data_IF_445334479700
#
_entry.id   IF_445334479700
#
_cell.length_a   1.000
_cell.length_b   1.000
_cell.length_c   1.000
_cell.angle_alpha   90.00
_cell.angle_beta   90.00
_cell.angle_gamma   90.00
#
_symmetry.space_group_name_H-M   'P 1'
#
loop_
_entity.id
_entity.type
_entity.pdbx_description
1 polymer ?
#
# COMPACT_ATOMS: atom_id res chain seq x y z
N UNK A 1 9.80 30.61 22.88
CA UNK A 1 9.36 30.70 21.53
C UNK A 1 8.90 32.04 21.20
N UNK A 2 9.18 32.51 20.33
CA UNK A 2 8.80 33.51 19.70
C UNK A 2 7.12 33.57 19.59
N UNK A 3 6.63 34.40 20.18
CA UNK A 3 4.34 34.70 20.26
C UNK A 3 4.16 35.58 19.20
N UNK A 4 5.37 36.44 18.56
CA UNK A 4 4.74 37.26 17.57
C UNK A 4 5.30 36.89 16.21
N UNK A 5 4.42 36.45 15.41
CA UNK A 5 4.75 36.37 14.14
C UNK A 5 5.73 37.10 13.40
N UNK A 6 6.63 36.59 12.62
CA UNK A 6 7.49 37.53 11.77
C UNK A 6 6.81 37.93 10.29
N UNK A 7 7.23 39.12 10.19
CA UNK A 7 6.28 39.83 8.44
C UNK A 7 6.08 38.48 7.59
N UNK A 8 7.05 38.39 7.19
CA UNK A 8 7.45 36.76 6.24
C UNK A 8 6.59 35.56 6.76
N UNK A 9 6.13 35.67 7.76
CA UNK A 9 5.42 34.19 7.83
C UNK A 9 3.77 34.90 8.03
N UNK A 10 3.06 36.01 8.28
CA UNK A 10 2.18 36.46 8.12
C UNK A 10 1.96 36.45 6.57
N UNK A 11 2.98 37.20 5.59
CA UNK A 11 3.05 36.96 4.34
C UNK A 11 2.56 35.81 3.91
N UNK A 12 3.39 34.69 3.87
CA UNK A 12 3.39 33.45 3.64
C UNK A 12 1.62 32.73 3.99
N UNK A 13 1.33 33.19 5.53
CA UNK A 13 0.23 32.60 5.66
C UNK A 13 -1.14 32.77 5.17
N UNK A 14 -0.77 34.37 4.47
CA UNK A 14 -2.08 34.89 3.77
C UNK A 14 -1.83 34.50 2.67
N UNK A 15 -0.66 34.85 1.87
CA UNK A 15 -0.85 33.68 0.57
C UNK A 15 -1.74 32.58 0.47
N UNK A 16 -1.06 31.95 1.32
CA UNK A 16 -1.77 30.09 1.70
C UNK A 16 -3.05 29.87 2.26
N UNK A 17 -3.54 31.07 2.72
CA UNK A 17 -5.39 30.91 3.08
C UNK A 17 -5.71 31.63 1.87
N UNK A 18 -5.42 32.66 0.79
CA UNK A 18 -6.11 33.10 -0.75
C UNK A 18 -5.37 31.94 -1.92
N UNK A 19 -4.56 30.68 -1.43
CA UNK A 19 -4.30 29.93 -2.87
C UNK A 19 -5.63 29.12 -2.38
N UNK A 20 -5.75 28.85 -0.76
CA UNK A 20 -6.77 27.70 -0.53
C UNK A 20 -8.19 28.21 -0.84
N UNK A 21 -8.42 29.46 -0.84
CA UNK A 21 -9.77 29.90 -0.66
C UNK A 21 -10.49 30.34 -2.46
N UNK A 22 -8.94 30.41 -3.15
CA UNK A 22 -9.50 31.53 -4.32
C UNK A 22 -9.17 30.44 -5.63
N UNK A 23 -8.27 29.53 -5.41
CA UNK A 23 -7.37 28.43 -6.34
C UNK A 23 -7.88 27.18 -5.68
N UNK A 24 -8.64 26.77 -4.53
CA UNK A 24 -9.42 25.82 -4.74
C UNK A 24 -8.55 24.79 -3.80
N UNK A 25 -7.32 25.01 -3.45
CA UNK A 25 -6.20 24.35 -2.62
C UNK A 25 -4.79 24.70 -2.79
N UNK A 26 -3.82 23.62 -1.94
CA UNK A 26 -2.41 23.49 -1.90
C UNK A 26 -1.68 22.67 -2.33
N UNK A 27 -2.24 21.61 -2.53
CA UNK A 27 -1.70 20.14 -2.62
C UNK A 27 -2.05 20.09 -4.34
N UNK A 28 -1.03 19.52 -4.93
CA UNK A 28 -1.17 18.71 -6.42
C UNK A 28 -1.33 17.22 -6.06
N UNK A 29 -3.12 17.12 -6.16
CA UNK A 29 -3.79 16.38 -6.05
C UNK A 29 -3.59 14.83 -7.27
N UNK A 30 -3.39 15.81 -8.69
CA UNK A 30 -3.15 15.06 -9.68
C UNK A 30 -2.44 13.55 -9.55
N UNK A 31 -2.93 12.64 -9.40
CA UNK A 31 -2.21 10.85 -9.63
C UNK A 31 -1.32 11.01 -10.94
N UNK A 32 -0.89 9.98 -10.56
CA UNK A 32 0.35 9.45 -11.47
C UNK A 32 -0.07 8.65 -12.54
N UNK A 33 0.16 8.69 -14.10
CA UNK A 33 -0.20 8.56 -15.00
C UNK A 33 -0.36 7.30 -14.76
N UNK A 34 -1.29 6.38 -15.12
CA UNK A 34 -1.59 4.63 -15.35
C UNK A 34 -2.27 4.10 -16.28
N UNK A 35 -1.94 2.98 -16.66
CA UNK A 35 -2.38 1.65 -17.65
C UNK A 35 -2.99 0.58 -16.79
N UNK A 36 -4.26 0.29 -17.36
CA UNK A 36 -4.68 -1.05 -16.96
C UNK A 36 -4.22 -2.05 -17.41
N UNK A 37 -4.01 -3.10 -16.94
CA UNK A 37 -2.93 -4.27 -17.70
C UNK A 37 -3.44 -5.77 -17.12
N UNK A 38 -4.49 -5.78 -16.14
CA UNK A 38 -4.99 -6.89 -16.61
C UNK A 38 -6.47 -6.49 -15.26
N UNK A 39 -7.71 -7.21 -15.92
CA UNK A 39 -8.64 -6.93 -14.97
C UNK A 39 -9.61 -7.72 -14.79
N UNK A 40 -10.13 -8.29 -13.73
CA UNK A 40 -11.41 -9.38 -13.42
C UNK A 40 -12.03 -9.14 -11.93
N UNK A 41 -12.73 -10.07 -11.96
CA UNK A 41 -13.70 -9.85 -10.57
C UNK A 41 -12.78 -9.61 -8.83
N UNK A 42 -12.77 -8.48 -8.87
CA UNK A 42 -12.68 -7.44 -7.95
C UNK A 42 -10.40 -7.15 -7.69
N UNK A 43 -10.67 -7.36 -8.84
CA UNK A 43 -8.93 -7.03 -9.26
C UNK A 43 -8.98 -5.90 -11.14
N UNK A 44 -8.10 -5.06 -10.57
CA UNK A 44 -7.58 -3.83 -11.32
C UNK A 44 -5.99 -3.88 -11.13
N UNK A 45 -5.15 -4.41 -11.97
CA UNK A 45 -3.63 -4.38 -12.06
C UNK A 45 -3.62 -3.17 -12.92
N UNK A 46 -2.65 -2.07 -12.17
CA UNK A 46 -2.45 -0.65 -13.29
C UNK A 46 -0.92 -1.01 -13.43
N UNK A 47 -0.36 -0.36 -14.60
CA UNK A 47 0.66 0.04 -14.52
C UNK A 47 1.35 1.50 -14.79
N UNK A 48 1.63 1.60 -13.34
CA UNK A 48 2.38 3.43 -13.71
C UNK A 48 3.22 3.67 -14.27
N UNK A 49 2.83 4.53 -15.91
CA UNK A 49 3.73 5.23 -16.59
C UNK A 49 5.00 6.15 -16.22
N UNK A 50 6.24 5.67 -16.24
CA UNK A 50 7.44 6.81 -16.23
C UNK A 50 7.36 7.22 -17.29
N UNK A 51 7.74 8.48 -17.30
CA UNK A 51 8.39 9.55 -17.96
C UNK A 51 9.26 8.87 -19.12
N UNK A 52 9.36 10.01 -20.28
CA UNK A 52 9.63 8.91 -22.09
C UNK A 52 11.37 9.15 -21.77
N UNK A 53 12.09 9.52 -21.03
CA UNK A 53 13.26 9.59 -20.46
C UNK A 53 13.92 8.85 -18.87
N UNK A 54 12.73 8.67 -18.47
CA UNK A 54 13.34 6.99 -17.37
C UNK A 54 13.25 6.20 -18.15
N UNK A 55 14.54 4.71 -18.02
CA UNK A 55 14.71 3.98 -18.23
C UNK A 55 14.26 2.82 -17.37
N UNK A 56 13.93 1.48 -17.67
CA UNK A 56 13.55 0.42 -16.38
C UNK A 56 14.84 -0.11 -15.60
N UNK A 57 15.11 -0.01 -14.38
CA UNK A 57 15.82 -0.56 -13.84
C UNK A 57 15.26 -1.64 -12.32
N UNK A 58 15.82 -2.66 -12.49
CA UNK A 58 15.69 -3.36 -11.72
C UNK A 58 14.30 -4.34 -11.51
N UNK A 59 13.88 -5.34 -10.80
CA UNK A 59 12.59 -5.88 -10.71
C UNK A 59 11.38 -5.29 -10.38
N UNK A 60 10.00 -5.43 -11.23
CA UNK A 60 8.76 -4.63 -10.86
C UNK A 60 8.77 -4.67 -9.24
N UNK A 61 7.58 -3.74 -9.05
CA UNK A 61 7.37 -3.73 -7.75
C UNK A 61 5.54 -3.92 -7.86
N UNK A 62 5.07 -4.47 -7.17
CA UNK A 62 3.81 -4.44 -6.64
C UNK A 62 3.27 -3.86 -5.43
N UNK A 63 2.46 -2.80 -5.52
CA UNK A 63 2.00 -2.13 -4.25
C UNK A 63 0.66 -2.46 -4.33
N UNK A 64 0.24 -3.22 -2.79
CA UNK A 64 -0.63 -4.23 -2.49
C UNK A 64 -1.68 -3.68 -1.51
N UNK A 65 -2.54 -2.82 -1.96
CA UNK A 65 -3.84 -2.12 -1.05
C UNK A 65 -4.60 -2.80 -0.20
N UNK A 66 -4.87 -2.07 0.83
CA UNK A 66 -5.61 -2.52 1.67
C UNK A 66 -7.02 -2.50 1.23
N UNK A 67 -7.74 -3.36 1.59
CA UNK A 67 -9.48 -3.09 1.61
C UNK A 67 -9.90 -1.92 1.04
N UNK A 68 -9.93 -1.35 2.21
CA UNK A 68 -10.61 -0.15 3.08
C UNK A 68 -10.41 1.27 2.39
N UNK A 69 -8.47 0.99 1.94
CA UNK A 69 -7.60 2.31 1.54
C UNK A 69 -7.74 2.28 -0.44
N UNK A 70 -8.34 3.71 -0.86
CA UNK A 70 -7.82 3.46 -2.37
C UNK A 70 -5.81 3.31 -3.00
N UNK A 71 -5.78 3.18 -4.00
CA UNK A 71 -4.56 3.47 -4.14
C UNK A 71 -3.89 4.93 -3.81
N UNK A 72 -4.67 5.64 -3.69
CA UNK A 72 -4.17 7.15 -3.18
C UNK A 72 -3.39 6.79 -1.66
N UNK A 73 -3.67 5.58 -0.96
CA UNK A 73 -2.68 5.66 0.02
C UNK A 73 -0.42 5.60 -0.36
N UNK A 74 -0.45 5.28 -1.52
CA UNK A 74 0.37 4.91 -2.14
C UNK A 74 1.01 6.52 -3.33
N UNK A 75 -0.16 7.20 -3.53
CA UNK A 75 -0.06 8.30 -4.89
C UNK A 75 -1.23 9.24 -4.14
N UNK A 76 -0.59 9.94 -2.74
CA UNK A 76 -1.67 10.97 -1.76
C UNK A 76 -1.16 12.07 -2.58
N UNK A 77 -0.21 12.75 -3.12
CA UNK A 77 -0.39 13.76 -3.97
C UNK A 77 1.37 14.24 -4.20
N UNK A 78 1.55 14.91 -5.30
CA UNK A 78 2.80 14.86 -5.83
C UNK A 78 3.71 15.74 -4.74
N UNK A 79 5.14 14.94 -4.83
CA UNK A 79 5.91 15.37 -3.88
C UNK A 79 5.92 14.24 -2.74
N UNK A 80 4.71 13.62 -2.40
CA UNK A 80 4.54 12.92 -0.99
C UNK A 80 3.66 11.30 -1.75
N UNK A 81 4.22 10.91 -3.18
CA UNK A 81 3.82 9.61 -3.41
C UNK A 81 5.32 8.95 -3.35
N UNK A 82 4.78 7.42 -3.00
CA UNK A 82 5.65 6.51 -3.38
C UNK A 82 5.86 5.85 -4.37
N UNK A 83 4.71 6.05 -5.49
CA UNK A 83 4.23 5.74 -6.99
C UNK A 83 5.64 6.74 -7.56
N UNK A 84 5.26 7.94 -7.41
CA UNK A 84 6.40 8.86 -7.83
C UNK A 84 7.67 8.74 -7.76
N UNK A 85 8.17 8.60 -6.32
CA UNK A 85 9.14 8.08 -6.09
C UNK A 85 9.97 6.72 -7.12
N UNK A 86 9.11 5.23 -7.20
CA UNK A 86 9.92 4.69 -7.64
C UNK A 86 9.12 4.66 -9.32
N UNK A 87 9.02 5.40 -9.39
CA UNK A 87 8.42 5.64 -10.97
C UNK A 87 9.74 6.39 -11.84
N UNK A 88 9.84 7.72 -10.91
CA UNK A 88 11.11 8.32 -11.40
C UNK A 88 12.28 7.84 -10.76
N UNK A 89 12.53 6.68 -10.35
CA UNK A 89 13.78 5.73 -9.61
C UNK A 89 13.71 4.98 -10.59
N UNK A 90 13.06 4.94 -11.89
CA UNK A 90 12.74 3.85 -12.91
C UNK A 90 12.57 2.56 -12.79
N UNK A 91 11.84 2.32 -11.22
CA UNK A 91 11.25 1.11 -10.94
C UNK A 91 9.81 0.63 -11.36
N UNK A 92 9.86 -0.15 -12.41
CA UNK A 92 8.61 -0.66 -12.91
C UNK A 92 7.50 -1.19 -11.90
N UNK A 93 6.66 0.10 -11.64
CA UNK A 93 5.41 0.12 -10.45
C UNK A 93 4.09 -0.18 -10.72
N UNK A 94 3.43 -1.08 -10.08
CA UNK A 94 2.15 -1.69 -10.47
C UNK A 94 1.65 -1.50 -9.12
N UNK A 95 0.23 -1.09 -9.30
CA UNK A 95 -0.68 -1.45 -8.13
C UNK A 95 -2.14 -2.34 -8.45
N UNK A 96 -2.48 -3.08 -7.73
CA UNK A 96 -3.51 -3.86 -7.16
C UNK A 96 -5.03 -3.23 -6.85
N UNK A 97 -6.14 -2.66 -7.38
CA UNK A 97 -6.68 -2.39 -6.79
C UNK A 97 -8.04 -3.36 -6.81
N UNK A 98 -9.53 -3.56 -5.68
CA UNK A 98 -10.08 -4.13 -5.48
C UNK A 98 -11.46 -3.86 -6.20
N UNK A 99 -11.49 -2.52 -6.48
CA UNK A 99 -12.94 -1.80 -6.91
C UNK A 99 -14.17 -1.73 -5.76
N UNK A 100 -15.01 -1.42 -5.94
CA UNK A 100 -16.25 -1.78 -4.80
C UNK A 100 -16.87 -2.94 -4.79
N UNK A 101 -17.08 -3.15 -3.53
CA UNK A 101 -17.29 -4.55 -3.11
C UNK A 101 -19.01 -4.79 -3.37
N UNK A 102 -19.85 -4.81 -3.66
CA UNK A 102 -21.03 -4.12 -4.01
C UNK A 102 -21.71 -4.84 -2.79
N UNK A 103 -22.88 -4.62 -2.35
CA UNK A 103 -23.92 -5.66 -1.16
C UNK A 103 -24.23 -7.02 -1.61
N UNK A 104 -24.16 -7.27 -3.04
CA UNK A 104 -24.44 -8.83 -3.35
C UNK A 104 -23.42 -9.56 -2.65
N UNK A 105 -22.35 -9.46 -2.41
CA UNK A 105 -20.79 -9.70 -2.30
C UNK A 105 -20.84 -9.44 -1.02
N UNK A 106 -21.46 -9.27 0.11
CA UNK A 106 -21.14 -8.91 1.12
C UNK A 106 -21.05 -10.32 2.02
N UNK A 107 -20.97 -11.27 1.55
CA UNK A 107 -20.64 -12.98 2.43
C UNK A 107 -19.30 -13.04 1.72
N UNK A 108 -18.37 -12.55 1.15
CA UNK A 108 -17.19 -12.31 0.37
C UNK A 108 -16.47 -12.27 1.70
N UNK A 109 -15.33 -13.27 2.47
CA UNK A 109 -14.20 -13.57 3.10
C UNK A 109 -13.19 -12.82 2.54
N UNK A 110 -11.93 -13.39 3.13
CA UNK A 110 -10.31 -12.28 2.97
C UNK A 110 -10.22 -13.56 2.05
N UNK A 111 -10.70 -14.90 1.47
CA UNK A 111 -10.44 -16.26 0.64
C UNK A 111 -10.38 -15.34 -0.44
N UNK A 112 -11.30 -14.82 -1.64
CA UNK A 112 -10.63 -14.44 -3.37
C UNK A 112 -9.43 -13.41 -3.02
N UNK A 113 -9.17 -12.38 -1.47
CA UNK A 113 -7.87 -11.62 -2.13
C UNK A 113 -6.90 -12.66 -1.74
N UNK A 114 -6.89 -13.52 -0.83
CA UNK A 114 -5.87 -14.22 -0.73
C UNK A 114 -5.38 -15.25 -1.73
N UNK A 115 -6.01 -16.10 -1.89
CA UNK A 115 -6.46 -16.83 -2.88
C UNK A 115 -6.48 -17.14 -4.56
N UNK A 116 -6.94 -15.98 -4.97
CA UNK A 116 -6.98 -15.41 -6.36
C UNK A 116 -6.70 -14.14 -6.82
N UNK A 117 -6.93 -13.26 -6.23
CA UNK A 117 -6.69 -11.56 -6.29
C UNK A 117 -5.20 -11.17 -6.56
N UNK A 118 -4.66 -10.86 -5.19
CA UNK A 118 -3.40 -11.18 -5.04
C UNK A 118 -2.28 -12.09 -5.66
N UNK A 119 -2.63 -13.23 -5.67
CA UNK A 119 -1.87 -14.26 -6.63
C UNK A 119 -1.68 -14.02 -7.80
N UNK A 120 -3.05 -13.57 -8.52
CA UNK A 120 -3.73 -13.08 -10.07
C UNK A 120 -2.34 -11.82 -10.58
N UNK A 121 -2.70 -10.57 -9.33
CA UNK A 121 -2.11 -9.83 -9.75
C UNK A 121 -0.77 -9.99 -9.68
N UNK A 122 0.28 -10.90 -8.88
CA UNK A 122 1.34 -11.23 -9.11
C UNK A 122 1.65 -11.93 -10.10
N UNK A 123 1.37 -12.30 -10.77
CA UNK A 123 1.34 -13.20 -12.25
C UNK A 123 1.44 -12.56 -13.39
N UNK A 124 0.35 -11.82 -13.19
CA UNK A 124 0.03 -10.34 -14.31
C UNK A 124 1.21 -9.35 -14.04
N UNK A 125 1.39 -8.78 -12.97
CA UNK A 125 2.90 -8.42 -13.62
C UNK A 125 3.89 -8.74 -13.48
N UNK A 126 4.34 -10.03 -13.04
CA UNK A 126 5.57 -10.84 -13.54
C UNK A 126 5.72 -11.09 -15.05
N UNK A 127 4.24 -11.66 -15.71
CA UNK A 127 4.10 -11.62 -17.34
C UNK A 127 4.22 -10.50 -18.10
N UNK A 128 3.83 -9.22 -17.51
CA UNK A 128 4.09 -7.91 -18.11
C UNK A 128 5.54 -7.58 -17.93
N UNK A 129 6.24 -7.71 -17.40
CA UNK A 129 7.32 -7.38 -16.74
C UNK A 129 8.77 -8.33 -17.52
N UNK A 130 7.79 -9.21 -18.01
CA UNK A 130 9.00 -10.36 -19.16
C UNK A 130 9.18 -11.35 -18.13
N UNK A 131 8.69 -11.86 -17.41
CA UNK A 131 8.30 -13.17 -16.40
C UNK A 131 9.95 -12.78 -15.19
N UNK A 132 9.74 -11.45 -14.85
CA UNK A 132 10.98 -11.12 -13.48
C UNK A 132 10.14 -11.42 -12.37
N UNK A 133 10.25 -11.89 -11.42
CA UNK A 133 9.94 -12.03 -9.83
C UNK A 133 9.55 -10.63 -9.27
N UNK A 134 8.74 -10.75 -8.70
CA UNK A 134 7.99 -9.03 -8.40
C UNK A 134 8.41 -8.62 -6.48
N UNK A 135 8.64 -7.64 -6.61
CA UNK A 135 9.03 -7.07 -4.82
C UNK A 135 7.00 -6.86 -4.66
N UNK A 136 7.06 -7.31 -3.49
CA UNK A 136 5.64 -6.70 -3.07
C UNK A 136 5.74 -5.72 -1.92
N UNK A 137 4.79 -4.74 -2.29
CA UNK A 137 5.05 -3.20 -1.39
C UNK A 137 3.49 -3.59 -0.67
N UNK A 138 3.40 -3.88 0.79
CA UNK A 138 2.35 -3.79 1.25
C UNK A 138 1.56 -2.94 2.50
N UNK A 139 0.87 -2.22 2.58
CA UNK A 139 0.59 -1.40 3.70
C UNK A 139 -0.55 -1.83 4.60
N UNK A 140 -0.47 -1.73 5.93
CA UNK A 140 -1.55 -2.22 6.68
C UNK A 140 -2.26 -3.66 6.01
N UNK A 141 -3.70 -3.72 6.30
CA UNK A 141 -4.16 -4.96 5.75
C UNK A 141 -3.50 -5.60 4.04
N UNK A 142 -3.45 -4.80 3.28
CA UNK A 142 -2.38 -5.03 1.77
C UNK A 142 -1.03 -5.80 2.53
N UNK A 143 -0.41 -5.72 3.35
CA UNK A 143 0.86 -6.19 3.89
C UNK A 143 0.56 -7.54 4.08
N UNK A 144 -0.73 -8.25 5.04
CA UNK A 144 -1.04 -9.09 5.20
C UNK A 144 -1.35 -9.76 4.29
N UNK A 145 -2.46 -9.57 3.70
CA UNK A 145 -3.00 -10.43 1.95
C UNK A 145 -1.48 -10.39 1.25
N UNK A 146 -0.08 -9.70 1.10
CA UNK A 146 0.69 -9.65 0.52
C UNK A 146 1.02 -11.43 1.42
N UNK A 147 1.31 -11.71 2.63
CA UNK A 147 2.30 -12.28 3.54
C UNK A 147 1.11 -14.00 3.17
N UNK A 148 -0.26 -13.62 3.17
CA UNK A 148 -0.95 -14.88 3.23
C UNK A 148 -0.93 -15.35 2.35
N UNK A 149 -0.85 -14.39 0.66
CA UNK A 149 -0.76 -15.11 -0.38
C UNK A 149 0.66 -16.00 -1.05
N UNK A 150 1.75 -15.32 -0.51
CA UNK A 150 3.33 -15.51 0.08
C UNK A 150 3.20 -17.16 0.26
N UNK A 151 2.78 -17.56 1.36
CA UNK A 151 2.20 -18.41 2.02
C UNK A 151 1.63 -19.89 2.04
N UNK A 152 -0.03 -19.44 1.05
CA UNK A 152 -0.33 -19.95 0.33
C UNK A 152 0.48 -20.75 -0.73
N UNK A 153 0.97 -20.28 -1.38
CA UNK A 153 1.26 -20.57 -2.92
C UNK A 153 3.20 -20.42 -3.11
N UNK A 154 3.51 -21.22 -3.11
CA UNK A 154 5.03 -20.68 -2.51
C UNK A 154 5.50 -20.49 -4.32
N UNK A 155 4.90 -20.59 -5.08
CA UNK A 155 5.34 -20.89 -6.76
C UNK A 155 5.04 -19.48 -7.29
N UNK A 156 4.46 -18.79 -6.84
CA UNK A 156 4.41 -16.83 -6.94
C UNK A 156 5.63 -16.60 -7.10
N UNK A 157 6.24 -15.86 -8.50
CA UNK A 157 7.27 -15.05 -8.78
C UNK A 157 7.82 -14.30 -7.88
N UNK A 158 7.75 -14.38 -6.41
CA UNK A 158 8.16 -13.10 -5.37
C UNK A 158 9.74 -12.96 -5.45
N UNK A 159 9.88 -11.46 -5.68
CA UNK A 159 11.63 -11.70 -5.06
C UNK A 159 11.74 -11.13 -3.69
N UNK A 160 10.76 -10.14 -3.15
CA UNK A 160 10.97 -10.21 -1.72
C UNK A 160 9.73 -9.11 -1.72
N UNK A 161 9.33 -9.45 0.17
CA UNK A 161 8.28 -8.72 0.34
C UNK A 161 8.30 -7.52 1.55
N UNK A 162 7.67 -6.05 1.36
CA UNK A 162 7.90 -5.19 2.18
C UNK A 162 6.22 -5.19 2.36
N UNK A 163 6.41 -4.80 4.12
CA UNK A 163 5.24 -4.89 5.04
C UNK A 163 5.37 -3.43 6.05
N UNK A 164 4.54 -2.50 5.65
CA UNK A 164 4.50 -1.39 6.32
C UNK A 164 3.59 -1.00 7.08
N UNK A 165 3.67 -1.40 8.79
CA UNK A 165 2.33 -0.87 9.42
C UNK A 165 1.23 -1.99 9.82
N UNK A 166 1.71 -3.39 9.53
CA UNK A 166 1.07 -4.51 9.26
C UNK A 166 0.80 -4.79 10.53
N UNK A 167 -0.78 -4.61 11.27
CA UNK A 167 -0.83 -4.97 13.18
C UNK A 167 -0.74 -6.70 12.65
N UNK A 168 0.00 -7.25 13.39
CA UNK A 168 -0.37 -8.97 13.92
C UNK A 168 -0.39 -9.37 15.23
N UNK A 169 -0.22 -8.78 15.83
CA UNK A 169 -0.44 -8.24 17.69
C UNK A 169 -1.49 -7.89 17.82
N UNK A 170 -3.05 -7.54 17.71
CA UNK A 170 -3.87 -6.84 17.97
C UNK A 170 -4.18 -6.20 19.34
N UNK A 171 -3.47 -7.18 20.08
CA UNK A 171 -3.46 -6.88 21.47
C UNK A 171 -2.72 -5.63 21.98
N UNK A 172 -1.62 -5.39 21.12
CA UNK A 172 -1.08 -4.21 21.14
C UNK A 172 -1.51 -2.64 20.95
N UNK A 173 -2.66 -2.93 20.26
CA UNK A 173 -3.21 -1.57 19.91
C UNK A 173 -3.78 -0.78 20.39
N UNK A 174 -3.25 0.10 20.78
CA UNK A 174 -4.31 0.80 22.02
C UNK A 174 -5.51 1.25 21.98
N UNK A 175 -5.94 1.21 20.83
CA UNK A 175 -7.69 1.22 20.25
C UNK A 175 -8.25 0.13 21.09
N UNK A 176 -7.66 -1.41 20.56
CA UNK A 176 -8.08 -2.39 20.76
C UNK A 176 -8.26 -2.67 22.15
N UNK A 177 -6.91 -2.62 22.82
CA UNK A 177 -6.73 -3.31 24.25
C UNK A 177 -7.47 -2.63 25.36
N UNK A 178 -8.44 -1.56 25.66
CA UNK A 178 -9.03 -1.31 26.51
C UNK A 178 -10.81 -1.79 26.30
N UNK A 179 -10.92 -2.17 24.85
CA UNK A 179 -11.98 -2.49 24.72
C UNK A 179 -12.11 -4.03 24.38
N UNK A 180 -11.08 -4.97 24.97
CA UNK A 180 -11.17 -6.27 24.85
C UNK A 180 -12.21 -6.92 25.83
N UNK A 181 -11.87 -6.59 27.04
CA UNK A 181 -13.15 -6.86 28.03
C UNK A 181 -14.43 -7.14 27.79
N UNK A 182 -15.21 -6.12 27.06
CA UNK A 182 -15.91 -6.00 26.23
C UNK A 182 -16.45 -6.73 25.25
N UNK A 183 -15.76 -6.83 24.10
CA UNK A 183 -15.71 -7.60 23.19
C UNK A 183 -15.84 -9.38 23.60
N UNK A 184 -14.63 -9.89 24.51
CA UNK A 184 -15.11 -11.25 25.28
C UNK A 184 -16.63 -11.32 25.86
N UNK A 185 -17.43 -10.28 25.97
CA UNK A 185 -19.17 -10.50 26.03
C UNK A 185 -19.50 -11.08 24.90
N UNK A 186 -19.93 -12.37 25.18
CA UNK A 186 -20.55 -13.05 23.98
C UNK A 186 -21.89 -12.15 22.69
N UNK A 187 -22.66 -11.47 23.50
CA UNK A 187 -23.69 -10.54 23.06
C UNK A 187 -23.05 -9.81 21.92
N UNK A 188 -21.81 -8.53 22.46
CA UNK A 188 -21.53 -7.85 21.46
C UNK A 188 -21.21 -7.57 20.28
N UNK A 189 -20.11 -9.03 19.79
CA UNK A 189 -20.18 -9.68 18.65
C UNK A 189 -21.42 -9.88 17.50
N UNK A 190 -21.92 -10.54 18.42
CA UNK A 190 -23.26 -11.24 17.64
C UNK A 190 -24.30 -9.80 17.05
N UNK A 191 -24.42 -8.69 17.89
CA UNK A 191 -25.26 -7.64 17.56
C UNK A 191 -24.46 -6.86 16.57
N UNK A 192 -23.51 -6.69 16.89
CA UNK A 192 -22.39 -5.45 15.39
C UNK A 192 -22.41 -6.18 13.86
N UNK A 193 -21.86 -8.24 14.44
CA UNK A 193 -22.20 -8.90 13.11
C UNK A 193 -23.70 -8.90 12.46
N UNK A 194 -24.88 -8.84 13.29
CA UNK A 194 -26.18 -8.93 12.43
C UNK A 194 -26.50 -7.14 12.22
N UNK A 195 -25.35 -6.25 12.80
CA UNK A 195 -26.13 -4.65 12.08
C UNK A 195 -24.98 -4.64 10.67
N UNK A 196 -23.82 -5.12 10.72
CA UNK A 196 -23.21 -5.07 9.85
C UNK A 196 -24.41 -6.26 8.65
N UNK A 197 -24.57 -7.31 8.86
CA UNK A 197 -25.06 -8.02 7.88
C UNK A 197 -26.24 -7.20 7.39
N UNK A 198 -27.16 -6.81 8.36
CA UNK A 198 -28.10 -6.17 7.81
C UNK A 198 -28.08 -4.99 6.73
N UNK A 199 -26.91 -4.40 7.49
CA UNK A 199 -27.04 -2.57 7.08
C UNK A 199 -25.79 -2.99 5.39
N UNK A 200 -25.16 -3.96 5.06
CA UNK A 200 -24.27 -4.43 3.72
C UNK A 200 -23.19 -3.60 4.13
N UNK A 201 -22.75 -3.33 2.75
CA UNK A 201 -21.12 -2.48 2.51
C UNK A 201 -21.05 -1.11 2.81
N UNK A 202 -21.90 -0.52 3.60
CA UNK A 202 -22.29 0.81 4.07
C UNK A 202 -22.17 1.08 5.62
N UNK A 203 -21.23 0.86 6.11
CA UNK A 203 -21.13 1.46 7.49
C UNK A 203 -19.83 2.46 6.87
N UNK A 204 -19.23 2.81 5.86
CA UNK A 204 -18.66 3.80 5.51
C UNK A 204 -18.37 4.59 6.94
N UNK A 205 -19.34 5.17 7.73
CA UNK A 205 -19.18 6.27 8.77
C UNK A 205 -18.13 5.49 10.13
N UNK A 206 -18.60 4.11 10.21
CA UNK A 206 -17.63 3.07 11.23
C UNK A 206 -16.68 2.93 10.80
N UNK A 207 -15.83 2.90 9.98
CA UNK A 207 -14.55 2.77 9.29
C UNK A 207 -13.62 3.83 9.78
N UNK A 208 -14.55 4.86 9.02
CA UNK A 208 -14.16 6.33 8.86
C UNK A 208 -14.11 6.65 10.31
N UNK A 209 -15.19 6.23 11.41
CA UNK A 209 -14.76 6.83 12.46
C UNK A 209 -13.69 6.09 13.72
N UNK A 210 -13.48 5.00 13.02
CA UNK A 210 -12.63 3.78 13.82
C UNK A 210 -10.73 4.52 12.91
N UNK A 211 -11.10 4.65 12.08
CA UNK A 211 -9.66 5.62 11.45
C UNK A 211 -9.31 7.08 12.21
N UNK A 212 -10.72 7.70 12.49
CA UNK A 212 -10.54 8.95 13.18
C UNK A 212 -10.53 8.74 14.51
N UNK A 213 -11.02 8.08 15.68
CA UNK A 213 -11.38 7.65 16.68
C UNK A 213 -9.96 7.48 16.96
N UNK A 214 -8.55 6.64 16.17
CA UNK A 214 -7.43 6.26 16.40
C UNK A 214 -6.82 7.42 16.22
N UNK A 215 -7.12 8.87 15.68
CA UNK A 215 -6.56 9.65 15.26
C UNK A 215 -7.28 11.05 16.47
N UNK A 216 -7.98 10.80 17.44
CA UNK A 216 -8.82 11.80 17.92
C UNK A 216 -8.21 12.93 18.82
N UNK A 217 -6.87 12.50 19.38
CA UNK A 217 -5.88 13.14 19.51
C UNK A 217 -6.02 14.42 18.51
N UNK A 218 -5.29 14.09 17.18
CA UNK A 218 -4.99 14.99 16.26
C UNK A 218 -6.03 15.82 15.74
N UNK A 219 -7.42 15.31 16.06
CA UNK A 219 -8.51 15.89 15.17
C UNK A 219 -8.92 16.98 16.59
N UNK A 220 -8.83 16.74 17.81
CA UNK A 220 -8.77 18.24 18.45
C UNK A 220 -7.63 19.09 18.61
N UNK A 221 -6.92 18.55 18.08
CA UNK A 221 -5.32 19.65 18.24
C UNK A 221 -5.81 20.24 16.51
N UNK A 222 -6.23 19.34 15.42
CA UNK A 222 -5.88 19.83 14.38
C UNK A 222 -6.22 21.80 14.39
N UNK A 223 -7.00 21.94 14.48
CA UNK A 223 -7.57 23.74 14.49
C UNK A 223 -5.98 24.39 15.11
N UNK A 224 -5.43 23.62 16.11
CA UNK A 224 -4.24 24.31 16.70
C UNK A 224 -3.17 24.20 16.14
N UNK A 225 -2.96 22.94 15.27
CA UNK A 225 -2.19 22.88 14.48
C UNK A 225 -1.58 23.32 13.46
N UNK A 226 -2.99 23.31 12.72
CA UNK A 226 -3.34 24.34 11.36
C UNK A 226 -3.00 25.55 11.33
N UNK A 227 -3.52 26.39 12.73
CA UNK A 227 -2.88 28.30 12.97
C UNK A 227 -1.57 28.21 13.27
N UNK A 228 -0.95 27.57 13.76
CA UNK A 228 0.84 27.30 13.86
C UNK A 228 1.34 26.94 12.77
N UNK A 229 0.88 26.92 11.58
CA UNK A 229 1.50 26.36 10.38
C UNK A 229 1.12 26.91 8.89
N UNK A 230 0.00 28.25 9.32
CA UNK A 230 -0.31 28.65 8.38
C UNK A 230 0.65 28.87 7.28
N UNK A 231 1.71 29.45 7.71
CA UNK A 231 3.04 29.63 6.64
C UNK A 231 3.69 28.64 6.21
N UNK A 232 3.54 27.16 6.20
CA UNK A 232 3.60 25.88 5.88
C UNK A 232 3.01 25.19 4.65
N UNK A 233 3.24 25.74 3.91
CA UNK A 233 1.96 25.32 2.81
C UNK A 233 2.89 24.69 2.30
N UNK A 234 3.87 23.02 2.52
CA UNK A 234 4.10 22.07 2.23
C UNK A 234 2.94 20.90 3.52
N UNK A 235 2.92 21.66 4.71
CA UNK A 235 2.04 21.13 6.02
C UNK A 235 0.93 21.00 5.60
N UNK A 236 0.45 22.37 4.83
CA UNK A 236 -1.32 22.60 4.67
C UNK A 236 -1.52 21.28 3.33
N UNK A 237 -0.68 21.45 2.24
CA UNK A 237 -0.96 20.60 1.50
C UNK A 237 -1.27 18.65 2.00
N UNK A 238 -0.23 18.99 2.91
CA UNK A 238 -0.35 17.36 3.54
C UNK A 238 -1.57 16.98 3.96
N UNK A 239 -2.22 18.03 4.57
CA UNK A 239 -3.51 18.29 5.69
C UNK A 239 -4.32 17.36 4.39
N UNK A 240 -4.14 18.74 3.51
CA UNK A 240 -5.78 18.46 2.15
C UNK A 240 -5.29 16.86 2.05
N UNK A 241 -4.32 16.38 1.15
CA UNK A 241 -3.93 15.23 0.78
C UNK A 241 -4.68 14.10 1.60
N UNK A 242 -4.57 14.38 2.97
CA UNK A 242 -4.99 12.86 3.83
C UNK A 242 -6.12 13.25 4.06
N UNK A 243 -7.16 14.64 4.10
CA UNK A 243 -8.59 14.41 4.22
C UNK A 243 -8.80 14.11 3.16
N UNK A 244 -8.76 14.26 1.73
CA UNK A 244 -9.12 13.59 0.53
C UNK A 244 -8.78 12.54 0.28
N UNK A 245 -8.30 11.64 1.10
CA UNK A 245 -7.63 10.43 1.12
C UNK A 245 -8.67 9.53 1.85
N UNK A 246 -8.85 10.30 3.49
CA UNK A 246 -10.10 10.04 4.23
C UNK A 246 -11.34 9.90 3.67
N UNK A 247 -11.90 10.75 2.34
CA UNK A 247 -12.77 11.16 2.44
C UNK A 247 -13.25 9.61 1.05
N UNK A 248 -12.38 9.14 0.80
CA UNK A 248 -12.60 8.25 -0.23
C UNK A 248 -12.18 6.80 0.29
N UNK A 249 -11.86 6.69 1.60
CA UNK A 249 -11.77 5.16 2.28
C UNK A 249 -13.09 4.22 2.20
N UNK A 250 -13.14 3.08 1.61
CA UNK A 250 -14.24 2.23 1.56
C UNK A 250 -14.61 1.83 2.66
N UNK A 251 -15.77 0.69 2.64
CA UNK A 251 -16.28 0.05 3.90
C UNK A 251 -15.61 -1.57 3.48
N UNK A 252 -15.33 -1.99 4.46
CA UNK A 252 -15.55 -3.66 4.50
C UNK A 252 -16.18 -4.75 4.10
N UNK A 253 -16.64 -5.75 3.18
CA UNK A 253 -17.39 -6.45 2.70
C UNK A 253 -17.86 -6.99 4.62
N UNK A 254 -19.25 -7.13 4.42
CA UNK A 254 -19.34 -7.55 5.88
C UNK A 254 -18.81 -9.51 6.83
N UNK A 255 -18.95 -10.10 5.76
CA UNK A 255 -17.74 -11.47 6.52
C UNK A 255 -16.76 -11.03 6.42
N UNK A 256 -15.89 -10.35 5.49
CA UNK A 256 -14.46 -9.92 5.75
C UNK A 256 -14.02 -9.29 6.86
N UNK A 257 -14.99 -8.44 7.25
CA UNK A 257 -15.33 -7.30 8.44
C UNK A 257 -15.71 -8.87 9.52
N UNK A 258 -16.58 -9.59 9.69
CA UNK A 258 -16.32 -10.55 10.52
C UNK A 258 -15.01 -11.58 10.88
N UNK A 259 -14.43 -11.70 10.12
CA UNK A 259 -13.19 -12.62 9.58
C UNK A 259 -12.09 -11.45 10.54
N UNK A 260 -12.00 -10.56 10.32
CA UNK A 260 -10.99 -9.35 10.93
C UNK A 260 -11.56 -9.34 12.08
N UNK A 261 -12.51 -9.35 12.27
CA UNK A 261 -13.27 -9.22 14.07
C UNK A 261 -12.74 -10.52 14.94
N UNK A 262 -13.24 -11.64 14.65
CA UNK A 262 -12.97 -12.64 14.92
C UNK A 262 -11.23 -13.91 15.06
N UNK A 263 -10.54 -13.19 14.02
CA UNK A 263 -9.45 -13.98 13.72
C UNK A 263 -9.01 -13.54 14.59
N UNK A 264 -8.15 -12.11 13.70
CA UNK A 264 -7.41 -10.94 14.17
C UNK A 264 -7.98 -10.22 15.88
N UNK A 265 -9.11 -9.75 15.44
CA UNK A 265 -8.96 -8.70 17.05
C UNK A 265 -9.38 -9.50 18.52
N UNK A 266 -10.41 -10.81 18.53
CA UNK A 266 -10.68 -11.49 19.02
C UNK A 266 -9.88 -12.85 19.56
N UNK A 267 -9.60 -13.40 18.38
CA UNK A 267 -8.76 -14.35 18.51
C UNK A 267 -7.00 -14.10 18.05
N UNK A 268 -6.75 -12.99 17.46
CA UNK A 268 -5.39 -12.65 17.57
C UNK A 268 -4.46 -13.71 16.82
N UNK A 269 -4.95 -14.51 15.63
CA UNK A 269 -4.76 -15.79 15.30
C UNK A 269 -3.30 -15.82 14.81
N UNK A 270 -3.13 -14.60 13.92
CA UNK A 270 -1.73 -13.59 13.17
C UNK A 270 -0.83 -13.60 14.27
N UNK A 271 -0.63 -13.58 15.50
CA UNK A 271 0.39 -13.64 16.75
C UNK A 271 1.23 -14.74 17.28
N UNK A 272 0.00 -15.69 16.59
CA UNK A 272 1.00 -17.57 16.97
C UNK A 272 0.95 -17.75 15.43
N UNK A 273 1.51 -16.73 14.52
CA UNK A 273 1.58 -17.11 13.22
C UNK A 273 1.11 -17.81 12.21
N UNK A 274 -0.35 -18.06 11.99
CA UNK A 274 -1.21 -18.93 11.71
C UNK A 274 -2.39 -17.97 11.26
N UNK A 275 -3.13 -17.91 10.03
CA UNK A 275 -4.23 -17.61 10.09
C UNK A 275 -5.09 -18.58 9.30
N UNK A 276 -6.37 -18.99 9.65
CA UNK A 276 -7.66 -20.01 9.30
C UNK A 276 -8.22 -19.23 7.85
N UNK A 277 -8.35 -19.47 6.89
CA UNK A 277 -8.66 -19.80 5.64
C UNK A 277 -9.60 -20.41 5.19
N UNK A 278 -11.10 -20.35 5.40
CA UNK A 278 -12.01 -21.46 4.71
C UNK A 278 -11.91 -22.61 5.79
N UNK A 279 -10.85 -23.70 4.59
CA UNK A 279 -10.71 -25.27 4.96
C UNK A 279 -9.61 -25.43 5.24
N UNK A 280 -8.34 -24.64 5.63
CA UNK A 280 -6.97 -24.04 5.98
C UNK A 280 -6.81 -23.58 7.10
N UNK A 281 -5.22 -24.02 7.29
CA UNK A 281 -4.91 -22.99 8.58
C UNK A 281 -3.72 -22.59 7.35
N UNK A 282 -3.38 -21.06 7.39
CA UNK A 282 -1.87 -21.00 6.68
C UNK A 282 -0.84 -20.39 7.52
N UNK A 283 0.23 -20.90 7.64
CA UNK A 283 1.29 -20.43 8.49
C UNK A 283 2.35 -19.69 7.61
N UNK A 284 2.51 -18.39 8.32
CA UNK A 284 3.66 -17.12 7.63
C UNK A 284 5.00 -17.89 7.50
N UNK A 285 5.04 -19.20 8.88
CA UNK A 285 6.41 -19.67 8.57
C UNK A 285 6.74 -20.19 6.97
N UNK A 286 5.65 -20.53 6.62
CA UNK A 286 5.98 -21.49 4.55
C UNK A 286 6.56 -20.08 4.11
N UNK A 287 6.46 -19.04 4.18
CA UNK A 287 7.16 -17.72 3.59
C UNK A 287 8.79 -18.20 3.29
N UNK A 288 9.04 -18.65 2.34
CA UNK A 288 10.51 -18.92 1.78
C UNK A 288 11.05 -18.11 0.99
N UNK A 289 10.46 -16.31 0.92
CA UNK A 289 11.22 -15.10 0.44
C UNK A 289 11.61 -14.06 1.37
N UNK A 290 12.77 -13.18 0.89
CA UNK A 290 12.88 -12.14 1.77
C UNK A 290 12.15 -11.60 2.79
N UNK A 291 11.72 -10.74 3.27
CA UNK A 291 10.65 -10.04 4.41
C UNK A 291 11.50 -8.91 5.33
N UNK A 292 10.85 -7.94 4.69
CA UNK A 292 11.36 -6.51 5.43
C UNK A 292 9.91 -5.99 6.09
N UNK A 293 9.95 -5.83 7.14
CA UNK A 293 8.94 -5.55 8.50
C UNK A 293 9.28 -4.69 8.77
N UNK A 294 8.14 -3.08 8.85
CA UNK A 294 8.46 -1.97 9.19
C UNK A 294 7.57 -1.34 10.22
N UNK A 295 7.99 -0.67 11.10
CA UNK A 295 6.64 -0.33 11.99
C UNK A 295 7.29 1.44 11.87
N UNK A 296 6.18 1.92 11.87
CA UNK A 296 5.82 3.57 12.42
C UNK A 296 6.40 3.74 13.71
N UNK A 297 7.17 5.04 13.88
CA UNK A 297 7.65 5.46 15.32
C UNK A 297 6.51 6.09 16.06
N UNK A 298 5.29 6.07 15.26
CA UNK A 298 4.31 7.18 15.85
C UNK A 298 2.93 6.71 15.16
N UNK A 299 2.98 5.37 15.08
CA UNK A 299 1.82 4.65 14.40
C UNK A 299 1.18 4.62 15.94
N UNK A 300 -0.55 4.82 15.73
CA UNK A 300 -1.21 4.63 16.80
C UNK A 300 -2.22 3.15 16.59
N UNK A 301 -1.96 3.22 15.47
CA UNK A 301 -2.99 1.84 14.26
C UNK A 301 -2.14 0.56 14.55
N UNK A 302 -1.21 0.69 14.07
CA UNK A 302 -0.15 -0.43 14.26
C UNK A 302 1.07 -0.13 15.03
N UNK A 303 1.19 -0.14 16.46
CA UNK A 303 2.24 0.24 17.13
C UNK A 303 3.04 -0.71 16.92
N UNK A 304 4.81 -0.16 16.85
CA UNK A 304 5.67 -0.78 16.52
C UNK A 304 6.10 -2.27 17.54
N UNK A 305 5.42 -2.72 18.37
CA UNK A 305 5.47 -3.99 18.92
C UNK A 305 4.24 -4.83 18.78
N UNK A 306 3.18 -4.56 17.96
CA UNK A 306 2.25 -5.31 16.94
C UNK A 306 3.02 -5.54 16.00
N UNK A 307 3.63 -4.82 15.29
CA UNK A 307 4.13 -4.73 14.00
C UNK A 307 5.21 -5.90 14.09
N UNK A 308 6.27 -5.86 14.94
CA UNK A 308 7.31 -6.40 15.35
C UNK A 308 6.93 -7.94 15.46
N UNK A 309 5.98 -8.33 16.27
CA UNK A 309 5.68 -9.91 16.59
C UNK A 309 5.20 -10.65 15.24
N UNK A 310 5.44 -9.82 14.01
CA UNK A 310 5.87 -10.81 12.80
C UNK A 310 7.41 -11.40 12.48
N UNK A 311 8.29 -10.69 12.88
CA UNK A 311 9.30 -11.12 12.81
C UNK A 311 9.88 -12.55 13.24
N UNK A 312 9.82 -13.46 14.74
CA UNK A 312 10.10 -14.50 15.00
C UNK A 312 9.38 -15.30 14.58
N UNK A 313 8.15 -15.11 13.71
CA UNK A 313 7.07 -16.13 13.05
C UNK A 313 7.84 -16.70 11.58
N UNK A 314 8.21 -15.52 11.16
CA UNK A 314 8.75 -16.07 9.52
C UNK A 314 9.87 -16.84 9.41
N UNK A 315 9.69 -18.13 10.16
CA UNK A 315 10.95 -19.35 10.54
C UNK A 315 11.53 -19.80 8.55
N UNK A 316 10.51 -19.79 7.70
CA UNK A 316 11.04 -20.36 6.87
C UNK A 316 11.58 -19.04 5.71
N UNK A 317 11.50 -18.06 5.59
CA UNK A 317 12.04 -16.57 5.13
C UNK A 317 13.83 -16.83 5.67
N UNK A 318 14.53 -16.64 4.32
CA UNK A 318 15.58 -16.15 4.11
C UNK A 318 16.28 -15.44 5.29
N UNK A 319 15.90 -14.15 4.72
CA UNK A 319 16.44 -13.09 5.54
C UNK A 319 14.64 -12.11 5.86
N UNK A 320 14.52 -11.43 7.57
CA UNK A 320 13.58 -11.10 7.82
C UNK A 320 14.43 -9.85 8.56
N UNK A 321 13.99 -8.94 8.52
CA UNK A 321 14.95 -6.88 8.66
C UNK A 321 13.58 -6.34 9.35
N UNK A 322 13.71 -6.08 10.42
CA UNK A 322 12.64 -5.34 11.03
C UNK A 322 13.71 -3.79 11.16
N UNK A 323 12.62 -2.72 10.36
CA UNK A 323 13.00 -1.26 10.50
C UNK A 323 11.70 -0.33 11.47
N UNK A 324 12.22 0.81 12.65
CA UNK A 324 11.53 1.63 12.61
C UNK A 324 11.44 2.79 11.57
N UNK A 325 10.62 3.58 11.15
CA UNK A 325 10.13 4.22 9.71
C UNK A 325 9.76 5.87 11.08
N UNK A 326 9.57 6.60 10.23
CA UNK A 326 9.27 8.00 10.75
C UNK A 326 8.18 8.34 10.33
N UNK A 327 7.21 8.79 11.09
CA UNK A 327 5.57 8.76 11.11
C UNK A 327 4.63 8.26 11.69
N UNK A 328 3.55 8.65 11.49
CA UNK A 328 2.57 7.13 11.96
C UNK A 328 2.03 6.56 10.77
N UNK A 329 0.52 5.53 11.03
CA UNK A 329 0.47 5.08 10.33
C UNK A 329 0.38 5.11 8.50
N UNK A 330 -0.30 6.11 8.14
CA UNK A 330 -0.07 6.64 6.87
C UNK A 330 1.14 7.46 6.29
N UNK A 331 1.50 8.24 7.88
CA UNK A 331 3.01 9.33 7.50
C UNK A 331 4.41 8.36 7.23
N UNK A 332 4.43 6.95 7.38
CA UNK A 332 5.61 6.64 7.32
C UNK A 332 5.71 6.32 5.80
N UNK A 333 4.32 6.14 4.90
CA UNK A 333 4.38 5.27 3.51
C UNK A 333 4.77 6.90 2.49
N UNK A 334 3.87 7.81 2.95
CA UNK A 334 3.68 9.19 2.27
C UNK A 334 3.77 10.73 3.19
N UNK A 335 4.04 10.55 4.02
CA UNK A 335 4.67 12.22 4.99
C UNK A 335 5.90 12.43 4.69
N UNK A 336 5.93 13.37 4.80
CA UNK A 336 7.14 14.22 4.40
C UNK A 336 8.48 13.49 4.82
N UNK A 337 8.34 13.04 6.26
CA UNK A 337 9.11 12.36 6.38
C UNK A 337 9.69 11.24 5.83
N UNK A 338 8.74 10.73 4.68
CA UNK A 338 9.12 9.08 4.56
C UNK A 338 9.61 9.40 3.45
N UNK A 339 10.06 10.77 2.37
CA UNK A 339 11.17 10.80 1.54
C UNK A 339 12.55 10.46 1.91
N UNK A 340 12.94 11.02 2.87
CA UNK A 340 14.18 10.41 3.55
C UNK A 340 14.49 9.64 4.61
N UNK A 341 13.40 9.01 5.15
CA UNK A 341 13.27 7.25 6.30
C UNK A 341 13.13 6.68 5.46
N UNK A 342 11.41 6.33 4.72
CA UNK A 342 11.01 5.01 4.47
C UNK A 342 11.38 4.64 3.16
N UNK A 343 11.42 5.79 2.08
CA UNK A 343 12.01 5.37 0.66
C UNK A 343 12.99 5.02 0.25
N UNK A 344 14.29 5.37 1.18
CA UNK A 344 15.61 4.84 0.69
C UNK A 344 16.17 3.48 1.10
N UNK A 345 14.71 3.28 2.19
CA UNK A 345 15.25 1.36 3.15
C UNK A 345 14.22 0.69 2.32
N UNK A 346 13.37 1.11 1.87
CA UNK A 346 12.91 0.16 1.03
C UNK A 346 13.50 0.60 -0.56
N UNK A 347 14.04 1.14 -1.20
CA UNK A 347 15.00 1.51 -2.19
C UNK A 347 16.17 0.16 -1.95
N UNK A 348 16.94 0.64 -0.54
CA UNK A 348 18.28 -0.43 -0.77
C UNK A 348 17.25 -1.88 -0.42
N UNK A 349 16.62 -2.46 0.09
CA UNK A 349 16.04 -3.28 0.38
C UNK A 349 15.73 -4.08 -1.03
N UNK A 350 14.99 -3.46 -1.70
CA UNK A 350 14.92 -4.31 -3.00
C UNK A 350 16.13 -3.88 -3.96
N UNK A 351 17.00 -3.36 -3.94
CA UNK A 351 18.40 -3.59 -4.84
C UNK A 351 18.94 -4.40 -4.24
N UNK A 352 19.00 -4.73 -2.72
CA UNK A 352 19.61 -6.69 -2.69
C UNK A 352 18.98 -7.62 -3.14
N UNK A 353 17.82 -7.34 -3.39
CA UNK A 353 17.13 -8.83 -3.53
C UNK A 353 16.38 -8.77 -5.08
N UNK A 354 16.47 -7.81 -6.43
CA UNK A 354 17.01 -7.68 -7.27
C UNK A 354 18.00 -8.70 -8.01
N UNK A 355 16.66 -9.44 -8.82
CA UNK A 355 17.79 -10.57 -9.71
C UNK A 355 18.70 -9.49 -10.47
N UNK A 356 19.90 -10.03 -10.64
CA UNK A 356 20.71 -9.20 -11.47
C UNK A 356 21.04 -9.93 -12.85
N UNK A 357 19.83 -9.74 -13.71
CA UNK A 357 20.05 -9.63 -15.18
C UNK A 357 20.91 -9.31 -15.80
N UNK A 358 21.96 -9.62 -16.46
CA UNK A 358 22.81 -8.90 -17.42
C UNK A 358 22.16 -7.53 -17.92
N UNK A 359 22.58 -6.04 -18.14
CA UNK A 359 22.14 -5.31 -19.02
C UNK A 359 21.76 -6.03 -20.78
N UNK A 360 20.41 -6.25 -20.69
CA UNK A 360 20.32 -6.31 -22.39
C UNK A 360 21.02 -5.56 -23.44
N UNK A 361 21.76 -6.40 -23.74
CA UNK A 361 22.50 -4.99 -24.84
C UNK A 361 22.13 -4.42 -25.45
N UNK A 362 22.36 -3.59 -26.04
CA UNK A 362 21.24 -2.81 -27.19
C UNK A 362 21.40 -3.60 -28.50
N UNK A 363 20.20 -4.10 -28.40
CA UNK A 363 19.95 -4.74 -30.06
C UNK A 363 19.96 -3.22 -31.17
N UNK A 364 21.61 -3.45 -31.37
CA UNK A 364 22.17 -2.62 -32.55
C UNK A 364 20.65 -2.82 -33.67
N UNK A 365 20.10 -1.91 -34.03
CA UNK A 365 19.43 -1.64 -34.47
C UNK A 365 19.74 -2.33 -36.33
N UNK A 366 19.20 -3.29 -36.84
CA UNK A 366 19.64 -3.65 -38.20
C UNK A 366 18.94 -2.41 -38.97
N UNK A 367 20.36 -1.79 -40.08
CA UNK A 367 20.27 -1.05 -40.56
C UNK A 367 19.08 -1.26 -41.78
N UNK A 368 18.16 -0.47 -41.95
CA UNK A 368 17.05 -1.06 -43.18
C UNK A 368 17.63 -0.93 -44.70
N UNK A 369 18.83 0.17 -45.07
CA UNK A 369 19.79 -0.19 -45.83
C UNK A 369 19.95 -1.36 -46.40
N UNK A 370 20.32 -2.50 -45.86
CA UNK A 370 20.62 -3.90 -46.46
C UNK A 370 19.82 -4.75 -47.15
N UNK A 371 18.97 -4.27 -47.28
CA UNK A 371 17.51 -4.98 -48.38
C UNK A 371 17.47 -4.37 -49.66
N UNK A 372 18.31 -4.00 -50.34
CA UNK A 372 18.25 -3.62 -51.70
C UNK A 372 19.76 -3.66 -52.40
N UNK A 373 20.14 -5.10 -52.70
CA UNK A 373 21.22 -5.36 -53.97
C UNK A 373 21.19 -7.15 -53.73
N UNK A 374 20.35 -7.47 -54.55
CA UNK A 374 20.30 -8.98 -55.38
C UNK A 374 18.56 -9.23 -55.83
N UNK A 375 18.55 -8.59 -57.00
CA UNK A 375 17.59 -9.04 -57.93
C UNK A 375 17.95 -8.36 -58.88
N UNK A 376 19.00 -8.16 -59.65
CA UNK A 376 18.69 -8.00 -61.57
C UNK A 376 20.37 -8.66 -61.71
N UNK A 377 20.51 -9.50 -62.51
CA UNK A 377 20.75 -10.17 -63.84
C UNK A 377 21.23 -11.66 -63.88
N UNK A 378 19.92 -11.94 -64.31
CA UNK A 378 19.73 -13.35 -65.55
C UNK A 378 18.68 -13.54 -66.78
N UNK A 379 18.68 -12.66 -67.25
CA UNK A 379 18.01 -12.95 -68.34
C UNK A 379 18.78 -12.67 -69.83
N UNK A 380 18.52 -13.37 -70.64
CA UNK A 380 19.22 -13.58 -71.96
C UNK A 380 20.67 -14.46 -72.03
N UNK A 381 20.36 -15.17 -72.25
CA UNK A 381 21.02 -15.89 -73.52
C UNK A 381 20.88 -17.67 -74.27
N UNK A 382 20.10 -17.71 -75.17
CA UNK A 382 19.41 -19.21 -76.03
C UNK A 382 18.47 -19.87 -75.33
#
# INVERSE_FOLDING_TARGET
MDLIPKPDQVLAAAANVAQRVVYGGLADLRPMPRTLIDEGTLREVHHYRPAAHVRDVGDPVLLVTPLAAPSLCYDLRRGCSVVEHLVDAGRPTYVVEYGEVPFRDRDLGMEPWVDEVVPTAIRAVSGHAGDRPVHLVGWSLGGIFALLAAATDATLPIASITVLGSPVDVRQVPLVAPLRPLLDLTAVPRVIARIYQAAGARPQPLVRWAVQLSSFQKLVTKPLALAGHLDDADYLAQIEAVDRFTAHMAAYPGRTYGQLYHRLLKGNALADGTFDLHDRTVSVGDIGVPVLVCGGANDGIAPIGAVKTLVPLLTGSPEVRFEILPGGHLGMLTGRGARTGTWPVIDAWMDEWTSQQPAAEPTIGADPRRRYRSAGSRALRR
#
